data_IF_366848242590
#
_entry.id   IF_366848242590
#
_cell.length_a   1.000
_cell.length_b   1.000
_cell.length_c   1.000
_cell.angle_alpha   90.00
_cell.angle_beta   90.00
_cell.angle_gamma   90.00
#
_symmetry.space_group_name_H-M   'P 1'
#
loop_
_entity.id
_entity.type
_entity.pdbx_description
1 polymer ?
#
# COMPACT_ATOMS: atom_id res chain seq x y z
N UNK A 1 -92.58 71.37 -29.76
CA UNK A 1 -91.38 70.53 -30.82
C UNK A 1 -90.39 69.91 -30.08
N UNK A 2 -90.93 68.97 -30.34
CA UNK A 2 -89.64 67.70 -29.67
C UNK A 2 -88.82 67.30 -30.57
N UNK A 3 -87.24 67.41 -30.19
CA UNK A 3 -86.30 67.33 -31.29
C UNK A 3 -85.49 66.09 -30.31
N UNK A 4 -86.08 64.56 -30.74
CA UNK A 4 -85.35 63.06 -30.48
C UNK A 4 -84.18 63.29 -31.54
N UNK A 5 -82.69 63.50 -30.27
CA UNK A 5 -81.85 63.11 -30.68
C UNK A 5 -80.49 61.74 -29.92
N UNK A 6 -80.64 61.07 -31.16
CA UNK A 6 -79.56 59.71 -31.52
C UNK A 6 -79.03 58.81 -29.73
N UNK A 7 -79.27 57.61 -30.78
CA UNK A 7 -78.52 56.43 -29.57
C UNK A 7 -76.91 56.64 -29.75
N UNK A 8 -76.05 56.03 -28.73
CA UNK A 8 -74.78 56.31 -29.05
C UNK A 8 -74.39 55.16 -27.69
N UNK A 9 -74.29 53.85 -28.76
CA UNK A 9 -73.36 52.37 -28.18
C UNK A 9 -72.04 52.92 -27.31
N UNK A 10 -71.95 52.41 -26.34
CA UNK A 10 -70.76 52.07 -25.47
C UNK A 10 -70.10 50.67 -25.63
N UNK A 11 -69.00 50.93 -26.63
CA UNK A 11 -68.67 49.94 -26.70
C UNK A 11 -67.21 50.12 -26.10
N UNK A 12 -66.64 48.77 -25.65
CA UNK A 12 -65.11 48.81 -25.11
C UNK A 12 -64.05 49.46 -24.29
N UNK A 13 -63.65 48.41 -22.97
CA UNK A 13 -62.52 48.41 -22.74
C UNK A 13 -61.99 47.54 -21.04
N UNK A 14 -61.51 46.79 -22.18
CA UNK A 14 -61.29 45.84 -20.73
C UNK A 14 -59.53 46.09 -20.78
N UNK A 15 -59.26 46.57 -19.60
CA UNK A 15 -57.88 46.92 -19.31
C UNK A 15 -57.32 45.69 -18.88
N UNK A 16 -56.28 44.33 -19.01
CA UNK A 16 -55.98 43.39 -18.54
C UNK A 16 -54.77 44.06 -18.30
N UNK A 17 -54.43 44.60 -16.34
CA UNK A 17 -53.62 44.23 -15.91
C UNK A 17 -52.11 43.21 -16.08
N UNK A 18 -50.91 44.13 -16.84
CA UNK A 18 -49.84 43.04 -16.80
C UNK A 18 -49.09 43.17 -15.49
N UNK A 19 -48.95 41.78 -15.00
CA UNK A 19 -48.23 42.00 -13.72
C UNK A 19 -46.56 41.87 -14.03
N UNK A 20 -46.45 43.00 -13.10
CA UNK A 20 -45.01 43.62 -12.77
C UNK A 20 -44.26 42.31 -12.12
N UNK A 21 -43.13 41.68 -13.48
CA UNK A 21 -42.10 40.43 -13.08
C UNK A 21 -41.11 41.33 -12.10
N UNK A 22 -40.97 41.10 -10.55
CA UNK A 22 -40.12 41.88 -10.34
C UNK A 22 -38.94 40.51 -10.26
N UNK A 23 -37.43 40.76 -11.04
CA UNK A 23 -36.92 39.77 -11.31
C UNK A 23 -35.92 39.46 -10.29
N UNK A 24 -35.66 38.92 -9.20
CA UNK A 24 -34.92 38.59 -8.53
C UNK A 24 -33.50 38.55 -8.65
N UNK A 25 -32.67 39.72 -8.18
CA UNK A 25 -31.44 39.26 -8.70
C UNK A 25 -30.31 38.58 -8.26
N UNK A 26 -29.79 37.91 -9.24
CA UNK A 26 -29.00 36.33 -9.33
C UNK A 26 -27.56 37.23 -8.31
N UNK A 27 -27.73 36.66 -7.10
CA UNK A 27 -26.48 36.55 -6.32
C UNK A 27 -25.49 35.84 -7.07
N UNK A 28 -24.71 37.26 -7.64
CA UNK A 28 -23.31 36.36 -8.78
C UNK A 28 -21.83 36.20 -7.47
N UNK A 29 -22.20 36.76 -5.97
CA UNK A 29 -20.75 36.87 -5.08
C UNK A 29 -20.92 35.22 -4.10
N UNK A 30 -22.30 34.99 -3.90
CA UNK A 30 -22.60 33.30 -3.53
C UNK A 30 -21.96 32.57 -4.58
N UNK A 31 -21.93 32.45 -5.73
CA UNK A 31 -21.53 31.54 -6.43
C UNK A 31 -19.70 31.36 -6.26
N UNK A 32 -19.04 32.77 -6.26
CA UNK A 32 -17.61 32.54 -6.48
C UNK A 32 -17.04 32.38 -5.43
N UNK A 33 -17.67 32.56 -3.82
CA UNK A 33 -17.83 32.06 -2.62
C UNK A 33 -17.64 30.72 -2.67
N UNK A 34 -18.50 29.88 -3.00
CA UNK A 34 -19.02 28.41 -2.96
C UNK A 34 -17.72 27.85 -3.76
N UNK A 35 -17.49 28.59 -5.01
CA UNK A 35 -16.35 28.03 -5.45
C UNK A 35 -14.73 28.19 -5.55
N UNK A 36 -14.46 29.04 -5.00
CA UNK A 36 -13.35 29.02 -3.43
C UNK A 36 -13.26 27.75 -2.70
N UNK A 37 -14.46 27.51 -1.99
CA UNK A 37 -14.54 26.40 -1.05
C UNK A 37 -14.64 25.49 -1.85
N UNK A 38 -15.60 24.96 -2.50
CA UNK A 38 -15.14 23.53 -3.72
C UNK A 38 -13.17 23.71 -3.91
N UNK A 39 -12.90 24.42 -4.45
CA UNK A 39 -11.35 24.59 -4.63
C UNK A 39 -10.27 23.78 -3.66
N UNK A 40 -10.53 24.52 -2.46
CA UNK A 40 -10.14 24.55 -1.18
C UNK A 40 -10.56 23.08 -0.89
N UNK A 41 -11.45 22.47 -0.94
CA UNK A 41 -11.90 21.05 -0.33
C UNK A 41 -11.33 20.19 -1.34
N UNK A 42 -11.43 20.33 -2.71
CA UNK A 42 -10.88 19.49 -3.40
C UNK A 42 -8.88 19.19 -3.55
N UNK A 43 -8.89 20.68 -3.10
CA UNK A 43 -6.69 20.33 -2.99
C UNK A 43 -6.82 19.56 -1.05
N UNK A 44 -7.56 19.87 -0.19
CA UNK A 44 -7.54 19.25 0.81
C UNK A 44 -8.05 17.41 0.58
N UNK A 45 -8.70 17.15 -0.97
CA UNK A 45 -9.24 15.73 -0.30
C UNK A 45 -7.92 15.15 -1.11
N UNK A 46 -7.28 16.14 -2.03
CA UNK A 46 -6.07 15.18 -3.18
C UNK A 46 -4.88 15.00 -1.97
N UNK A 47 -4.71 16.27 -0.97
CA UNK A 47 -3.86 16.23 0.30
C UNK A 47 -3.58 15.11 0.96
N UNK A 48 -5.37 15.01 1.46
CA UNK A 48 -4.89 13.73 2.47
C UNK A 48 -4.85 12.24 1.44
N UNK A 49 -5.62 12.10 0.50
CA UNK A 49 -5.28 10.77 -0.49
C UNK A 49 -3.81 10.98 -0.25
N UNK A 50 -2.72 11.50 -0.93
CA UNK A 50 -1.03 11.98 -1.04
C UNK A 50 -0.67 11.57 0.09
N UNK A 51 -0.92 11.82 1.40
CA UNK A 51 -0.54 11.31 2.89
C UNK A 51 -0.74 9.71 2.91
N UNK A 52 -2.27 10.08 2.65
CA UNK A 52 -2.80 8.20 2.90
C UNK A 52 -1.92 7.21 2.44
N UNK A 53 -1.66 7.66 0.50
CA UNK A 53 -0.58 6.58 -0.17
C UNK A 53 0.50 6.62 0.21
N UNK A 54 1.02 7.75 0.80
CA UNK A 54 2.40 8.03 1.25
C UNK A 54 2.43 7.24 2.67
N UNK A 55 1.59 6.95 3.81
CA UNK A 55 1.79 6.23 5.05
C UNK A 55 1.48 5.04 4.81
N UNK A 56 0.70 4.24 3.44
CA UNK A 56 0.48 3.20 2.76
C UNK A 56 2.41 1.98 2.68
N UNK A 57 2.72 3.19 1.82
CA UNK A 57 4.14 3.11 1.12
C UNK A 57 5.07 3.08 2.29
N UNK A 58 4.86 4.03 3.23
CA UNK A 58 5.92 4.02 4.51
C UNK A 58 5.63 2.94 5.49
N UNK A 59 4.65 2.43 5.49
CA UNK A 59 4.20 1.68 5.97
C UNK A 59 4.71 -0.18 5.70
N UNK A 60 4.55 0.06 4.61
CA UNK A 60 5.51 -0.92 3.58
C UNK A 60 6.48 -1.26 3.96
N UNK A 61 7.57 -0.23 4.06
CA UNK A 61 8.93 -0.24 3.99
C UNK A 61 9.02 -0.63 5.60
N UNK A 62 8.41 0.21 6.67
CA UNK A 62 8.86 0.29 7.83
C UNK A 62 8.34 -0.98 8.72
N UNK A 63 7.25 -1.67 8.28
CA UNK A 63 6.56 -2.67 9.14
C UNK A 63 7.53 -4.03 8.48
N UNK A 64 8.53 -3.83 8.52
CA UNK A 64 9.47 -5.06 7.73
C UNK A 64 10.12 -5.49 9.38
N UNK A 65 9.70 -6.43 10.01
CA UNK A 65 10.01 -6.53 11.15
C UNK A 65 11.09 -7.64 10.70
N UNK A 66 12.54 -7.02 11.11
CA UNK A 66 13.78 -7.91 10.51
C UNK A 66 13.59 -9.17 11.11
N UNK A 67 13.38 -9.93 11.80
CA UNK A 67 13.03 -10.77 12.53
C UNK A 67 12.19 -12.10 12.45
N UNK A 68 11.11 -11.42 10.74
CA UNK A 68 10.14 -11.86 9.86
C UNK A 68 10.97 -12.38 8.59
N UNK A 69 12.15 -12.11 8.70
CA UNK A 69 12.57 -11.35 6.72
C UNK A 69 14.03 -12.48 7.10
N UNK A 70 14.41 -13.44 8.02
CA UNK A 70 14.95 -14.43 7.39
C UNK A 70 14.54 -15.37 6.32
N UNK A 71 13.85 -14.70 5.87
CA UNK A 71 13.40 -15.17 3.80
C UNK A 71 14.54 -16.30 3.83
N UNK A 72 13.49 -17.19 3.79
CA UNK A 72 13.74 -18.78 2.84
C UNK A 72 13.59 -18.31 1.77
N UNK A 73 14.62 -17.20 1.18
CA UNK A 73 14.99 -16.44 0.25
C UNK A 73 16.35 -18.02 -0.43
N UNK A 74 15.68 -18.39 -1.31
CA UNK A 74 16.19 -19.52 -1.84
C UNK A 74 17.54 -19.10 -1.91
N UNK A 75 18.55 -19.99 -1.28
CA UNK A 75 19.41 -19.72 -0.88
C UNK A 75 20.21 -20.96 -1.88
N UNK A 76 19.85 -19.89 -3.93
CA UNK A 76 20.32 -21.11 -4.80
C UNK A 76 21.60 -21.66 -4.43
N UNK A 77 21.77 -22.90 -4.47
CA UNK A 77 22.99 -23.81 -4.02
C UNK A 77 23.94 -22.97 -4.76
N UNK A 78 24.78 -22.37 -4.48
CA UNK A 78 25.80 -21.83 -6.15
C UNK A 78 26.43 -22.93 -6.70
N UNK A 79 26.42 -22.53 -8.22
CA UNK A 79 27.24 -23.95 -8.85
C UNK A 79 28.21 -24.30 -8.69
N UNK A 80 29.06 -23.65 -7.39
CA UNK A 80 30.08 -24.05 -7.00
C UNK A 80 30.08 -24.97 -5.30
N UNK A 81 29.11 -24.93 -5.06
CA UNK A 81 28.80 -25.74 -3.85
C UNK A 81 29.65 -26.99 -4.25
N UNK A 82 30.05 -27.78 -2.83
CA UNK A 82 30.44 -29.01 -3.41
C UNK A 82 29.52 -30.02 -3.29
N UNK A 83 30.24 -31.14 -4.17
CA UNK A 83 28.99 -32.12 -4.54
C UNK A 83 29.17 -33.52 -3.11
N UNK A 84 29.80 -32.98 -2.49
CA UNK A 84 30.23 -34.21 -0.64
C UNK A 84 29.42 -33.66 -0.21
N UNK A 85 28.73 -32.16 -0.02
CA UNK A 85 28.02 -31.54 0.96
C UNK A 85 26.48 -31.75 0.51
N UNK A 86 26.22 -32.01 -0.61
CA UNK A 86 24.94 -32.06 -1.63
C UNK A 86 23.68 -32.71 -0.84
N UNK A 87 24.18 -34.11 -0.32
CA UNK A 87 23.95 -35.20 0.68
C UNK A 87 23.23 -34.74 1.49
N UNK A 88 23.83 -33.48 2.55
CA UNK A 88 23.40 -32.96 3.69
C UNK A 88 22.56 -31.86 3.61
N UNK A 89 22.33 -31.13 2.64
CA UNK A 89 21.51 -30.01 2.06
C UNK A 89 20.45 -29.67 2.59
N UNK A 90 19.34 -30.74 2.93
CA UNK A 90 18.28 -30.99 3.45
C UNK A 90 17.99 -31.13 5.04
N UNK A 91 19.50 -31.64 5.51
CA UNK A 91 19.66 -31.87 6.44
C UNK A 91 20.10 -30.15 7.60
N UNK A 92 20.65 -29.66 6.44
CA UNK A 92 21.01 -28.48 6.93
C UNK A 92 19.77 -26.97 6.64
N UNK A 93 19.13 -27.30 5.77
CA UNK A 93 17.98 -26.37 5.98
C UNK A 93 16.72 -26.78 6.87
N UNK A 94 16.79 -28.07 6.70
CA UNK A 94 15.56 -28.50 8.27
C UNK A 94 16.15 -27.90 9.60
N UNK A 95 17.04 -28.24 9.90
CA UNK A 95 18.27 -27.80 11.04
C UNK A 95 17.97 -26.40 11.05
N UNK A 96 18.71 -25.44 10.31
CA UNK A 96 18.59 -24.30 9.60
C UNK A 96 17.21 -23.19 10.14
N UNK A 97 15.84 -23.74 9.65
CA UNK A 97 14.31 -23.85 10.07
C UNK A 97 14.09 -23.68 11.68
N UNK A 98 14.77 -24.99 11.92
CA UNK A 98 14.03 -25.33 13.45
C UNK A 98 15.00 -24.52 14.06
N UNK A 99 16.22 -23.82 14.09
CA UNK A 99 17.45 -23.63 14.78
C UNK A 99 17.29 -22.03 14.79
N UNK A 100 16.66 -21.10 13.95
CA UNK A 100 17.01 -19.96 13.57
C UNK A 100 18.19 -19.53 13.54
N UNK A 101 18.84 -20.58 12.59
CA UNK A 101 20.23 -20.87 12.08
C UNK A 101 20.51 -20.82 10.58
N UNK A 102 21.13 -20.15 9.85
CA UNK A 102 21.02 -19.92 8.36
C UNK A 102 21.98 -21.31 8.28
N UNK A 103 21.18 -21.95 7.54
CA UNK A 103 21.94 -23.14 6.71
C UNK A 103 23.19 -23.20 5.94
N UNK A 104 23.63 -22.30 5.56
CA UNK A 104 25.01 -22.27 5.10
C UNK A 104 26.23 -22.13 6.21
N UNK A 105 25.64 -21.56 6.98
CA UNK A 105 26.27 -21.43 8.42
C UNK A 105 26.71 -22.93 8.60
N UNK A 106 25.77 -24.07 8.83
CA UNK A 106 25.50 -25.40 9.58
C UNK A 106 26.94 -26.10 8.04
N UNK A 107 26.42 -26.12 7.51
CA UNK A 107 27.12 -26.37 5.86
C UNK A 107 28.58 -26.08 5.98
N UNK A 108 28.84 -24.82 6.66
CA UNK A 108 30.40 -24.35 6.86
C UNK A 108 31.41 -24.79 7.65
N UNK A 109 30.84 -25.13 9.09
CA UNK A 109 30.69 -26.34 10.11
C UNK A 109 30.95 -27.35 10.08
N UNK A 110 30.13 -27.89 9.11
CA UNK A 110 30.63 -29.32 8.82
C UNK A 110 31.56 -29.74 7.97
N UNK A 111 31.87 -28.59 6.54
CA UNK A 111 33.36 -28.13 6.17
C UNK A 111 34.45 -27.93 6.85
N UNK A 112 34.61 -27.11 8.00
CA UNK A 112 35.99 -26.72 8.43
C UNK A 112 36.31 -28.31 9.38
N UNK A 113 35.39 -29.24 10.44
CA UNK A 113 35.11 -30.05 11.73
C UNK A 113 35.78 -31.28 10.82
N UNK A 114 35.08 -31.25 9.43
CA UNK A 114 35.49 -33.00 9.53
C UNK A 114 35.38 -32.69 7.44
N UNK A 115 35.08 -32.04 6.78
CA UNK A 115 35.54 -31.98 4.80
C UNK A 115 34.29 -32.49 5.17
N UNK A 116 32.92 -32.06 5.59
CA UNK A 116 31.90 -32.93 5.08
C UNK A 116 31.47 -34.91 5.49
N UNK A 117 32.20 -34.95 6.75
CA UNK A 117 32.65 -36.54 6.96
C UNK A 117 33.73 -36.91 6.29
N UNK A 118 34.68 -36.44 5.50
CA UNK A 118 35.76 -36.95 4.99
C UNK A 118 37.21 -37.25 5.92
N UNK A 119 36.80 -36.47 7.10
CA UNK A 119 37.72 -37.06 8.49
C UNK A 119 36.95 -36.98 9.27
N UNK A 120 36.26 -38.39 9.77
CA UNK A 120 35.66 -38.25 11.07
C UNK A 120 36.86 -38.89 12.38
N UNK A 121 37.89 -38.43 12.28
CA UNK A 121 39.08 -38.91 13.39
C UNK A 121 38.73 -38.52 14.43
N UNK A 122 39.08 -38.94 15.59
CA UNK A 122 38.78 -38.45 17.02
C UNK A 122 40.28 -37.27 17.00
N UNK A 123 39.57 -35.70 17.38
CA UNK A 123 41.01 -34.81 17.73
C UNK A 123 41.85 -35.10 18.70
N UNK A 124 42.75 -34.64 18.85
CA UNK A 124 43.69 -34.42 19.78
C UNK A 124 43.14 -34.08 20.78
N UNK A 125 42.06 -33.36 21.21
CA UNK A 125 41.09 -32.71 22.49
C UNK A 125 40.05 -33.64 22.80
N UNK A 126 39.84 -34.89 21.99
CA UNK A 126 38.77 -35.79 22.47
C UNK A 126 37.47 -35.18 21.58
N UNK A 127 37.69 -34.34 20.40
CA UNK A 127 36.08 -33.81 19.87
C UNK A 127 35.87 -35.31 18.79
N UNK A 128 34.59 -35.45 18.30
CA UNK A 128 34.44 -36.59 17.70
C UNK A 128 33.34 -36.46 16.46
N UNK A 129 32.80 -36.59 15.69
CA UNK A 129 31.67 -36.96 15.10
C UNK A 129 31.36 -35.84 13.91
N UNK A 130 30.59 -35.18 12.99
CA UNK A 130 30.96 -34.73 11.71
C UNK A 130 30.66 -33.18 12.48
N UNK A 131 30.74 -32.67 13.20
CA UNK A 131 30.71 -31.23 13.92
C UNK A 131 32.08 -31.51 15.15
N UNK A 132 32.85 -32.09 15.19
CA UNK A 132 33.80 -32.27 16.12
C UNK A 132 33.34 -31.69 17.54
N UNK A 133 32.16 -32.41 18.24
CA UNK A 133 31.87 -31.76 19.31
C UNK A 133 32.76 -32.84 20.62
N UNK A 134 32.83 -31.94 21.92
CA UNK A 134 33.36 -32.67 22.72
C UNK A 134 32.22 -33.33 24.07
N UNK A 135 32.39 -34.45 24.47
CA UNK A 135 31.26 -34.66 25.70
C UNK A 135 31.41 -33.45 26.66
#
# INVERSE_FOLDING_TARGET
MEVLTKTSVLTKNKQTAIPFRANKPANKQSKHRNLILAVILAGMLISISFIFLFALLFFNVFSQDPSRNMEEGQWEVSAGFPLEAKKYLSIYQEAGEKYGVPWPVLAAVHKVETDFGRNLSVSSVGATGHTQVRP
#
